data_IF_024847938524
#
_entry.id   IF_024847938524
#
_cell.length_a   1.000
_cell.length_b   1.000
_cell.length_c   1.000
_cell.angle_alpha   90.00
_cell.angle_beta   90.00
_cell.angle_gamma   90.00
#
_symmetry.space_group_name_H-M   'P 1'
#
loop_
_entity.id
_entity.type
_entity.pdbx_description
1 polymer ?
#
# COMPACT_ATOMS: atom_id res chain seq x y z
N UNK A 1 -0.51 -7.05 30.68
CA UNK A 1 0.08 -7.54 29.09
C UNK A 1 -0.94 -8.00 28.84
N UNK A 2 -2.35 -8.30 29.16
CA UNK A 2 -3.18 -8.81 28.19
C UNK A 2 -4.28 -7.40 27.67
N UNK A 3 -3.83 -6.44 28.50
CA UNK A 3 -4.72 -5.01 28.41
C UNK A 3 -4.00 -4.22 27.40
N UNK A 4 -2.20 -4.49 27.69
CA UNK A 4 -1.78 -3.55 26.67
C UNK A 4 -1.31 -4.11 25.34
N UNK A 5 -1.79 -5.33 24.72
CA UNK A 5 -2.25 -5.97 23.98
C UNK A 5 -3.47 -5.60 23.38
N UNK A 6 -4.61 -5.33 23.91
CA UNK A 6 -5.89 -4.59 23.58
C UNK A 6 -5.59 -2.98 23.09
N UNK A 7 -4.71 -2.58 23.98
CA UNK A 7 -5.07 -0.99 23.96
C UNK A 7 -4.08 -0.82 22.70
N UNK A 8 -2.83 -1.82 22.20
CA UNK A 8 -2.38 -1.92 21.04
C UNK A 8 -2.87 -1.98 19.99
N UNK A 9 -4.18 -3.14 19.53
CA UNK A 9 -5.08 -3.92 18.72
C UNK A 9 -5.83 -2.78 18.65
N UNK A 10 -6.49 -1.60 19.58
CA UNK A 10 -7.41 -0.79 19.26
C UNK A 10 -6.81 0.56 18.90
N UNK A 11 -5.22 1.30 19.26
CA UNK A 11 -4.77 1.88 18.09
C UNK A 11 -4.39 1.45 17.13
N UNK A 12 -3.91 0.47 16.70
CA UNK A 12 -3.66 0.01 15.38
C UNK A 12 -5.11 -0.05 14.21
N UNK A 13 -6.14 -0.21 14.83
CA UNK A 13 -7.66 -0.46 14.38
C UNK A 13 -8.28 1.39 14.21
N UNK A 14 -7.77 2.36 15.62
CA UNK A 14 -8.19 3.26 14.75
C UNK A 14 -7.20 3.79 13.96
N UNK A 15 -5.82 3.34 13.92
CA UNK A 15 -5.32 4.03 12.78
C UNK A 15 -5.67 4.27 11.58
N UNK A 16 -6.03 3.11 11.31
CA UNK A 16 -6.43 2.19 9.95
C UNK A 16 -7.69 2.78 9.79
N UNK A 17 -8.82 3.19 10.46
CA UNK A 17 -9.97 3.50 10.14
C UNK A 17 -9.53 5.59 10.25
N UNK A 18 -9.02 5.75 10.77
CA UNK A 18 -8.40 7.14 10.45
C UNK A 18 -7.62 7.48 8.76
N UNK A 19 -6.91 6.47 8.70
CA UNK A 19 -5.89 6.62 7.44
C UNK A 19 -7.31 5.99 6.18
N UNK A 20 -8.16 5.03 6.32
CA UNK A 20 -9.10 5.15 5.82
C UNK A 20 -9.49 6.71 5.40
N UNK A 21 -10.29 6.85 6.24
CA UNK A 21 -11.06 8.34 6.01
C UNK A 21 -10.14 9.21 5.52
N UNK A 22 -8.78 9.62 5.87
CA UNK A 22 -8.41 10.43 5.45
C UNK A 22 -8.09 9.96 3.22
N UNK A 23 -7.87 8.55 3.41
CA UNK A 23 -8.03 8.32 1.90
C UNK A 23 -8.90 8.58 1.06
N UNK A 24 -9.88 8.30 1.88
CA UNK A 24 -11.13 8.48 1.05
C UNK A 24 -11.93 10.08 1.05
N UNK A 25 -11.36 10.95 1.76
CA UNK A 25 -11.23 12.23 1.75
C UNK A 25 -10.33 12.88 0.62
N UNK A 26 -9.25 12.30 0.38
CA UNK A 26 -8.37 13.00 -0.95
C UNK A 26 -8.90 12.31 -2.45
N UNK A 27 -8.99 10.69 -2.31
CA UNK A 27 -9.34 10.29 -3.64
C UNK A 27 -10.78 10.53 -3.40
N UNK A 28 -11.26 10.77 -4.79
CA UNK A 28 -13.26 11.40 -4.89
C UNK A 28 -13.58 9.26 -5.51
N UNK A 29 -12.64 8.72 -5.31
CA UNK A 29 -12.95 7.03 -5.59
C UNK A 29 -12.92 5.83 -4.59
N UNK A 30 -13.77 5.42 -4.12
CA UNK A 30 -13.50 4.23 -3.01
C UNK A 30 -12.62 2.94 -3.28
N UNK A 31 -12.40 2.81 -4.23
CA UNK A 31 -11.05 1.60 -4.72
C UNK A 31 -10.05 2.29 -4.62
N UNK A 32 -9.36 3.11 -4.84
CA UNK A 32 -7.70 3.60 -4.73
C UNK A 32 -7.46 3.19 -3.08
N UNK A 33 -7.94 3.90 -2.02
CA UNK A 33 -7.73 4.12 -0.52
C UNK A 33 -7.44 2.56 -0.70
N UNK A 34 -8.16 1.49 -1.14
CA UNK A 34 -8.02 0.15 -0.52
C UNK A 34 -6.81 -0.18 -1.32
N UNK A 35 -6.46 -0.19 -2.39
CA UNK A 35 -4.59 -0.73 -3.22
C UNK A 35 -3.77 -0.10 -2.57
N UNK A 36 -4.25 1.14 -1.50
CA UNK A 36 -2.95 2.28 -1.36
C UNK A 36 -2.84 1.34 0.01
N UNK A 37 -4.06 1.00 0.90
CA UNK A 37 -3.74 0.28 2.51
C UNK A 37 -3.25 -1.04 2.06
N UNK A 38 -3.75 -2.14 1.22
CA UNK A 38 -3.13 -3.03 0.54
C UNK A 38 -1.44 -3.21 1.28
N UNK A 39 -0.95 -1.94 0.89
CA UNK A 39 0.67 -1.61 0.65
C UNK A 39 1.77 -2.02 2.13
N UNK A 40 1.05 -1.51 3.36
CA UNK A 40 0.92 -1.48 4.80
C UNK A 40 0.60 -2.94 5.36
N UNK A 41 -0.21 -4.20 5.27
CA UNK A 41 0.76 -5.57 5.49
C UNK A 41 1.73 -5.89 4.92
N UNK A 42 2.18 -5.62 3.91
CA UNK A 42 3.19 -5.85 2.82
C UNK A 42 4.33 -5.44 3.15
N UNK A 43 4.29 -3.99 3.60
CA UNK A 43 5.23 -3.67 4.60
C UNK A 43 5.92 -4.36 5.83
N UNK A 44 4.81 -4.67 6.51
CA UNK A 44 5.12 -5.46 7.71
C UNK A 44 6.25 -7.00 7.78
N UNK A 45 5.64 -7.27 6.38
CA UNK A 45 6.36 -8.40 6.27
C UNK A 45 8.07 -8.31 6.16
N UNK A 46 8.54 -7.16 5.52
CA UNK A 46 10.04 -6.42 6.06
C UNK A 46 10.24 -6.33 7.08
N UNK A 47 9.54 -5.82 7.87
CA UNK A 47 9.37 -5.23 9.38
C UNK A 47 9.81 -6.54 9.90
N UNK A 48 8.93 -7.46 10.01
CA UNK A 48 9.33 -8.51 11.15
C UNK A 48 10.39 -9.20 10.40
N UNK A 49 10.97 -9.27 9.07
CA UNK A 49 12.11 -10.23 8.85
C UNK A 49 13.46 -9.03 9.49
N UNK A 50 13.85 -7.82 9.35
CA UNK A 50 14.41 -7.13 9.86
C UNK A 50 14.63 -7.24 11.01
N UNK A 51 13.47 -7.23 11.81
CA UNK A 51 13.46 -7.32 13.63
C UNK A 51 14.25 -8.81 13.86
N UNK A 52 13.84 -10.42 12.99
CA UNK A 52 14.70 -11.68 12.91
C UNK A 52 16.21 -11.24 12.56
N UNK A 53 16.23 -10.44 12.07
CA UNK A 53 17.93 -10.17 11.39
C UNK A 53 18.61 -9.80 12.57
N UNK A 54 17.89 -8.81 13.33
CA UNK A 54 18.26 -8.06 14.68
C UNK A 54 18.18 -8.63 15.51
N UNK A 55 17.96 -9.72 15.38
CA UNK A 55 17.72 -10.78 17.17
C UNK A 55 16.75 -9.74 18.33
N UNK A 56 15.82 -9.02 17.84
CA UNK A 56 15.26 -8.14 18.51
C UNK A 56 13.89 -8.68 19.07
N UNK A 57 13.15 -8.49 20.16
CA UNK A 57 11.69 -9.07 20.30
C UNK A 57 10.95 -7.93 20.27
N UNK A 58 9.89 -8.03 20.46
CA UNK A 58 8.81 -7.48 19.97
C UNK A 58 8.04 -6.05 21.13
N UNK A 59 8.66 -5.02 21.36
CA UNK A 59 8.91 -4.45 22.32
C UNK A 59 7.56 -3.38 21.96
N UNK A 60 7.63 -2.87 23.04
CA UNK A 60 6.26 -1.76 22.70
C UNK A 60 6.90 -0.61 22.02
N UNK A 61 7.67 -0.16 21.73
CA UNK A 61 8.34 0.92 20.93
C UNK A 61 8.41 0.21 19.81
N UNK A 62 8.77 -1.00 19.26
CA UNK A 62 8.55 -2.00 18.12
C UNK A 62 7.33 -1.87 17.65
N UNK A 63 5.98 -1.55 18.40
CA UNK A 63 4.91 -1.56 17.92
C UNK A 63 4.64 -0.41 17.66
N UNK A 64 4.73 0.58 18.49
CA UNK A 64 4.67 2.44 17.80
C UNK A 64 5.50 2.52 16.28
N UNK A 65 6.77 1.76 16.61
CA UNK A 65 7.70 1.53 15.12
C UNK A 65 6.34 1.22 13.69
N UNK A 66 6.00 -0.04 14.00
CA UNK A 66 4.59 -0.72 13.00
C UNK A 66 3.63 0.84 12.81
N UNK A 67 3.28 1.17 13.73
CA UNK A 67 2.10 2.28 13.51
C UNK A 67 2.72 3.73 12.58
N UNK A 68 3.99 3.94 13.23
CA UNK A 68 5.01 5.04 12.58
C UNK A 68 5.23 4.37 10.76
N UNK A 69 5.71 3.01 10.87
CA UNK A 69 5.76 2.86 9.26
C UNK A 69 4.62 2.64 8.37
N UNK A 70 3.22 2.58 8.67
CA UNK A 70 2.17 2.35 8.50
C UNK A 70 2.37 3.57 7.84
N UNK A 71 1.98 4.68 8.40
CA UNK A 71 1.82 5.92 8.41
C UNK A 71 3.02 6.28 7.01
N UNK A 72 4.06 6.07 6.90
CA UNK A 72 5.10 6.24 6.27
C UNK A 72 4.88 5.88 4.95
N UNK A 73 4.45 4.57 4.66
CA UNK A 73 4.15 3.58 3.77
C UNK A 73 3.07 4.25 2.73
N UNK A 74 2.13 4.78 3.47
CA UNK A 74 0.45 4.70 3.13
C UNK A 74 1.29 6.06 2.42
N UNK A 75 1.74 7.26 2.50
CA UNK A 75 2.40 8.53 2.21
C UNK A 75 2.90 8.45 0.60
N UNK A 76 3.86 7.42 0.53
CA UNK A 76 4.11 6.87 -0.78
C UNK A 76 3.74 6.38 -1.93
N UNK A 77 2.63 5.63 -1.59
CA UNK A 77 1.62 5.20 -2.13
C UNK A 77 0.80 6.13 -2.85
N UNK A 78 0.01 7.27 -1.63
CA UNK A 78 -0.91 8.40 -2.12
C UNK A 78 -0.20 9.07 -3.23
N UNK A 79 1.21 9.61 -2.84
CA UNK A 79 1.99 10.40 -3.88
C UNK A 79 2.18 9.86 -5.18
N UNK A 80 2.23 8.33 -5.66
CA UNK A 80 1.98 7.75 -6.28
C UNK A 80 0.96 7.71 -6.99
N UNK A 81 -0.53 7.09 -7.08
CA UNK A 81 -1.58 7.34 -7.02
C UNK A 81 -2.09 8.33 -7.56
N UNK A 82 -1.72 9.78 -6.85
CA UNK A 82 -2.20 10.95 -6.88
C UNK A 82 -1.79 11.79 -8.39
N UNK A 83 -0.27 11.15 -8.43
CA UNK A 83 0.43 12.00 -10.05
C UNK A 83 -0.47 11.20 -11.06
N UNK A 84 -0.39 9.64 -10.75
CA UNK A 84 -1.28 9.07 -11.70
C UNK A 84 -2.43 9.35 -12.17
N UNK A 85 -3.03 10.12 -10.91
CA UNK A 85 -4.73 10.79 -11.36
C UNK A 85 -4.51 12.13 -11.85
N UNK A 86 -3.52 12.92 -12.03
CA UNK A 86 -3.30 14.25 -12.34
C UNK A 86 -3.01 13.77 -13.87
N UNK A 87 -2.03 13.04 -14.28
CA UNK A 87 -1.69 12.28 -15.66
C UNK A 87 -2.92 11.91 -16.49
N UNK A 88 -3.88 11.05 -15.42
CA UNK A 88 -5.20 10.84 -16.44
C UNK A 88 -5.79 12.20 -16.57
N UNK A 89 -6.36 13.16 -15.92
CA UNK A 89 -7.40 14.42 -15.92
C UNK A 89 -6.37 14.95 -16.81
N UNK A 90 -4.95 15.17 -16.78
CA UNK A 90 -4.59 15.37 -18.46
C UNK A 90 -5.16 14.91 -19.85
N UNK A 91 -5.43 13.85 -19.55
CA UNK A 91 -5.85 13.13 -21.09
C UNK A 91 -4.89 12.33 -21.57
N UNK A 92 -3.98 11.65 -20.32
CA UNK A 92 -3.52 10.41 -20.78
C UNK A 92 -3.90 9.20 -20.42
N UNK A 93 -3.85 8.30 -21.22
CA UNK A 93 -4.36 6.89 -20.84
C UNK A 93 -4.08 6.34 -19.34
N UNK A 94 -4.91 5.75 -18.83
CA UNK A 94 -4.79 4.85 -17.65
C UNK A 94 -3.38 4.17 -17.15
N UNK A 95 -3.29 3.50 -18.30
CA UNK A 95 -1.57 2.53 -18.69
C UNK A 95 -0.30 3.18 -18.64
N UNK A 96 -0.52 4.47 -19.29
CA UNK A 96 0.30 5.38 -19.96
C UNK A 96 0.99 5.84 -18.59
N UNK A 97 -0.40 7.06 -18.05
CA UNK A 97 -0.17 7.59 -16.85
C UNK A 97 0.52 6.97 -15.09
N UNK A 98 0.06 5.77 -15.13
CA UNK A 98 0.76 5.28 -14.13
C UNK A 98 2.33 5.29 -14.65
N UNK A 99 2.90 4.60 -15.64
CA UNK A 99 3.88 4.28 -16.46
C UNK A 99 4.91 5.41 -16.01
N UNK A 100 4.12 6.84 -16.15
CA UNK A 100 4.86 7.51 -16.20
C UNK A 100 5.22 8.38 -15.01
N UNK A 101 3.66 7.79 -14.11
CA UNK A 101 3.93 8.72 -12.56
C UNK A 101 4.88 7.89 -12.08
N UNK A 102 4.90 6.45 -11.90
CA UNK A 102 6.16 5.79 -11.63
C UNK A 102 7.33 6.59 -11.20
N UNK A 103 8.23 6.57 -12.57
CA UNK A 103 9.81 7.24 -12.70
C UNK A 103 9.96 8.47 -11.92
N UNK A 104 9.06 9.36 -11.79
CA UNK A 104 8.76 11.12 -11.85
C UNK A 104 8.60 10.77 -9.97
N UNK A 105 8.04 9.83 -9.37
CA UNK A 105 7.59 9.66 -8.21
C UNK A 105 8.79 9.40 -7.63
N UNK A 106 9.70 8.33 -8.66
CA UNK A 106 10.83 7.22 -7.75
C UNK A 106 11.86 7.84 -7.21
N UNK A 107 12.44 9.24 -7.43
CA UNK A 107 13.38 10.03 -7.04
C UNK A 107 13.04 10.31 -5.59
N UNK A 108 11.68 11.24 -5.43
CA UNK A 108 11.22 11.38 -3.87
C UNK A 108 10.76 10.49 -3.08
N UNK A 109 10.38 9.99 -3.58
CA UNK A 109 10.12 8.11 -2.64
C UNK A 109 11.49 7.60 -1.91
N UNK A 110 12.65 7.37 -3.29
CA UNK A 110 13.74 6.96 -2.14
C UNK A 110 14.91 8.13 -1.82
N UNK A 111 14.58 9.72 -2.03
CA UNK A 111 15.04 10.23 -1.17
C UNK A 111 14.38 10.20 0.73
N UNK A 112 13.08 10.07 0.91
CA UNK A 112 12.51 9.89 2.22
C UNK A 112 12.30 8.70 2.80
N UNK A 113 12.51 7.83 1.71
CA UNK A 113 13.07 6.43 2.14
C UNK A 113 14.52 6.46 3.13
N UNK A 114 15.42 6.75 2.19
CA UNK A 114 16.69 6.86 2.85
C UNK A 114 17.06 7.68 3.79
N UNK A 115 16.32 9.09 4.03
CA UNK A 115 16.43 9.47 4.87
C UNK A 115 16.06 9.41 5.48
N UNK A 116 15.26 8.44 6.07
CA UNK A 116 14.41 8.02 6.97
C UNK A 116 14.96 6.93 7.70
N UNK A 117 16.05 5.76 6.81
CA UNK A 117 16.60 4.34 7.01
C UNK A 117 17.71 5.32 7.75
N UNK A 118 18.41 6.07 6.94
CA UNK A 118 19.76 6.60 7.81
C UNK A 118 19.30 7.14 8.97
N UNK A 119 18.16 7.97 9.21
CA UNK A 119 18.21 8.35 10.70
C UNK A 119 17.57 7.53 11.81
N UNK A 120 17.12 6.44 10.63
CA UNK A 120 16.97 4.75 11.95
C UNK A 120 18.40 4.72 12.42
N UNK A 121 19.23 4.29 11.94
CA UNK A 121 20.64 3.45 12.12
C UNK A 121 20.93 4.29 13.45
N UNK A 122 20.97 4.97 14.07
CA UNK A 122 21.32 5.49 15.32
C UNK A 122 20.74 4.76 16.51
N UNK A 123 19.25 5.08 15.83
CA UNK A 123 18.48 4.44 16.78
C UNK A 123 18.53 2.91 16.68
N UNK A 124 18.40 2.05 15.64
CA UNK A 124 18.73 0.56 15.89
C UNK A 124 20.05 0.40 16.08
N UNK A 125 21.11 1.03 16.32
CA UNK A 125 21.77 0.41 16.78
C UNK A 125 22.93 0.80 18.14
N UNK A 126 22.06 1.78 18.69
CA UNK A 126 22.15 2.24 19.90
C UNK A 126 22.29 0.75 21.57
N UNK A 127 23.38 1.29 21.94
CA UNK A 127 23.76 0.14 22.80
C UNK A 127 23.83 1.00 24.32
N UNK A 128 23.14 2.12 24.29
CA UNK A 128 23.11 2.46 26.01
C UNK A 128 22.05 1.76 27.07
N UNK A 129 22.14 1.72 28.10
CA UNK A 129 21.09 1.25 29.04
C UNK A 129 19.86 1.39 28.02
N UNK A 130 18.73 0.71 28.22
CA UNK A 130 17.72 1.06 28.00
C UNK A 130 17.09 1.26 26.59
N UNK A 131 18.35 1.18 25.50
CA UNK A 131 18.43 1.48 24.50
C UNK A 131 17.57 -0.14 23.81
N UNK A 132 17.65 -1.41 24.38
CA UNK A 132 17.09 -2.22 23.86
C UNK A 132 15.88 -2.30 23.41
N UNK A 133 15.03 -1.73 24.47
CA UNK A 133 13.19 -1.19 23.62
C UNK A 133 13.16 -0.33 22.53
N UNK A 134 14.41 0.51 22.24
CA UNK A 134 14.22 1.24 21.52
C UNK A 134 14.82 1.03 19.84
N UNK A 135 15.66 0.02 20.05
CA UNK A 135 16.56 -0.66 18.69
C UNK A 135 15.24 -1.28 17.91
N UNK A 136 14.60 -2.45 18.75
CA UNK A 136 13.28 -3.19 17.95
C UNK A 136 12.66 -1.76 16.80
N UNK A 137 12.49 -0.67 17.34
CA UNK A 137 11.82 0.25 16.90
C UNK A 137 12.51 0.78 15.14
N UNK A 138 13.58 1.14 15.68
CA UNK A 138 14.76 0.65 14.44
C UNK A 138 14.70 -0.17 13.57
N UNK A 139 14.56 -1.10 13.64
CA UNK A 139 14.98 -2.42 12.85
C UNK A 139 13.73 -2.57 12.18
N UNK A 140 12.53 -2.38 12.81
CA UNK A 140 11.24 -2.37 11.85
C UNK A 140 11.23 -1.62 10.88
N UNK A 141 11.66 0.22 11.48
CA UNK A 141 11.22 1.32 10.16
C UNK A 141 12.41 0.82 9.53
N UNK A 142 13.28 0.35 9.89
CA UNK A 142 14.52 0.43 8.61
C UNK A 142 13.99 -1.12 7.28
N UNK A 143 14.09 -2.13 8.16
CA UNK A 143 13.17 -3.18 6.96
C UNK A 143 11.96 -2.75 6.29
N UNK A 144 10.99 -2.20 7.46
CA UNK A 144 9.98 -2.04 6.38
C UNK A 144 9.80 -1.20 5.66
N UNK A 145 10.75 0.03 5.62
CA UNK A 145 11.06 1.18 4.37
C UNK A 145 11.44 0.78 3.28
N UNK A 146 12.58 -0.37 3.63
CA UNK A 146 13.22 -0.99 2.49
C UNK A 146 12.28 -2.10 1.60
N UNK A 147 11.75 -2.56 2.41
CA UNK A 147 10.57 -3.96 1.76
C UNK A 147 9.21 -2.95 0.90
N UNK A 148 8.79 -1.95 2.18
CA UNK A 148 7.66 -1.28 1.16
C UNK A 148 7.76 -0.36 -0.21
N UNK A 149 9.45 0.16 -0.17
CA UNK A 149 9.88 1.05 -1.25
C UNK A 149 9.86 0.18 -2.35
N UNK A 150 10.02 -1.13 -2.15
CA UNK A 150 10.83 -2.49 -3.26
C UNK A 150 8.92 -2.80 -3.71
N UNK A 151 8.21 -2.96 -2.53
CA UNK A 151 6.89 -3.69 -3.01
C UNK A 151 6.04 -2.44 -3.43
N UNK A 152 6.12 -1.05 -3.11
CA UNK A 152 4.84 -0.23 -3.40
C UNK A 152 5.72 0.33 -5.48
N UNK A 153 6.69 -0.06 -5.67
CA UNK A 153 7.09 0.14 -6.67
C UNK A 153 6.56 -0.59 -7.51
N UNK A 154 6.23 -1.95 -7.50
CA UNK A 154 5.45 -3.13 -8.11
C UNK A 154 4.56 -3.06 -7.85
N UNK A 155 3.86 -3.25 -6.83
CA UNK A 155 2.58 -3.67 -6.00
C UNK A 155 1.59 -2.69 -6.57
N UNK A 156 1.70 -1.25 -6.50
CA UNK A 156 0.88 -0.26 -6.92
C UNK A 156 0.74 0.26 -8.05
N UNK A 157 1.84 0.35 -9.08
CA UNK A 157 1.59 0.03 -10.70
C UNK A 157 0.81 -1.57 -10.73
N UNK A 158 1.29 -2.62 -10.68
CA UNK A 158 0.27 -3.92 -11.27
C UNK A 158 -0.95 -3.71 -10.37
N UNK A 159 -1.32 -3.33 -9.15
CA UNK A 159 -3.03 -3.08 -8.35
C UNK A 159 -3.59 -2.05 -9.20
N UNK A 160 -3.27 -0.91 -10.24
CA UNK A 160 -3.78 0.32 -10.63
C UNK A 160 -4.47 -0.38 -11.88
N UNK A 161 -3.79 -1.72 -12.24
CA UNK A 161 -4.19 -1.77 -13.59
C UNK A 161 -5.16 -2.69 -13.64
N UNK A 162 -5.00 -3.33 -12.19
CA UNK A 162 -6.41 -4.86 -12.54
C UNK A 162 -7.76 -3.99 -12.46
N UNK A 163 -8.19 -3.08 -12.33
CA UNK A 163 -9.66 -2.81 -12.50
C UNK A 163 -10.00 -2.67 -14.58
N UNK A 164 -8.37 -2.21 -15.18
CA UNK A 164 -9.33 -2.13 -16.58
C UNK A 164 -8.88 -3.78 -16.95
N UNK A 165 -8.02 -4.59 -16.37
CA UNK A 165 -8.16 -6.21 -16.81
C UNK A 165 -8.90 -6.72 -16.65
N UNK A 166 -10.09 -6.72 -15.55
CA UNK A 166 -11.39 -6.77 -14.79
C UNK A 166 -12.43 -6.53 -15.95
N UNK A 167 -12.79 -5.40 -16.17
CA UNK A 167 -13.31 -4.95 -16.76
C UNK A 167 -13.30 -5.19 -18.60
N UNK A 168 -12.14 -5.77 -18.93
CA UNK A 168 -11.97 -6.16 -20.11
C UNK A 168 -12.66 -7.67 -20.54
N UNK A 169 -11.77 -8.15 -19.40
CA UNK A 169 -12.03 -9.77 -19.13
C UNK A 169 -14.04 -9.83 -19.04
N UNK A 170 -14.62 -8.84 -17.91
CA UNK A 170 -15.78 -9.12 -17.98
C UNK A 170 -16.28 -8.86 -19.02
N UNK A 171 -16.02 -7.36 -19.94
CA UNK A 171 -16.49 -7.45 -20.93
C UNK A 171 -16.57 -8.63 -22.16
N UNK A 172 -15.39 -9.31 -22.12
CA UNK A 172 -15.51 -10.30 -23.49
C UNK A 172 -16.27 -11.33 -22.88
N UNK A 173 -16.32 -11.82 -21.25
CA UNK A 173 -17.08 -12.66 -20.71
C UNK A 173 -18.89 -12.29 -21.56
N UNK A 174 -19.04 -11.29 -21.17
CA UNK A 174 -20.34 -10.72 -21.40
C UNK A 174 -20.50 -10.99 -22.87
N UNK A 175 -20.15 -10.58 -23.78
CA UNK A 175 -20.04 -10.48 -25.49
C UNK A 175 -19.87 -11.85 -25.64
N UNK A 176 -19.77 -13.32 -24.85
CA UNK A 176 -19.79 -13.99 -24.90
C UNK A 176 -20.99 -15.44 -24.67
N UNK A 177 -21.87 -14.42 -24.48
CA UNK A 177 -23.27 -14.89 -24.40
C UNK A 177 -23.66 -14.84 -25.64
N UNK A 178 -23.89 -15.70 -26.05
CA UNK A 178 -24.77 -16.16 -27.27
C UNK A 178 -25.90 -15.62 -27.32
N UNK A 179 -26.87 -14.57 -27.93
CA UNK A 179 -27.90 -14.36 -28.29
C UNK A 179 -28.67 -15.29 -28.27
N UNK A 180 -29.53 -16.17 -27.56
CA UNK A 180 -30.10 -17.25 -27.70
C UNK A 180 -32.02 -16.70 -27.65
N UNK A 181 -31.83 -15.80 -28.42
CA UNK A 181 -33.28 -15.49 -28.84
C UNK A 181 -33.15 -14.72 -30.50
N UNK A 182 -32.89 -15.19 -31.63
CA UNK A 182 -33.33 -15.04 -33.23
C UNK A 182 -34.11 -16.40 -33.83
N UNK A 183 -34.59 -17.19 -33.21
CA UNK A 183 -34.90 -18.51 -33.73
C UNK A 183 -36.61 -18.68 -33.39
N UNK A 184 -37.22 -18.10 -33.00
CA UNK A 184 -38.74 -18.16 -33.06
C UNK A 184 -39.96 -17.54 -33.14
N UNK A 185 -39.35 -16.99 -34.28
CA UNK A 185 -40.71 -15.55 -35.21
C UNK A 185 -40.62 -15.88 -36.29
N UNK A 186 -40.80 -17.13 -37.17
CA UNK A 186 -40.76 -17.17 -38.34
C UNK A 186 -41.70 -18.95 -38.89
N UNK A 187 -42.94 -18.47 -38.74
CA UNK A 187 -43.52 -19.63 -38.64
C UNK A 187 -45.28 -20.14 -38.87
N UNK A 188 -45.97 -19.08 -38.53
CA UNK A 188 -47.06 -18.98 -38.81
C UNK A 188 -47.81 -17.58 -39.52
N UNK A 189 -47.68 -17.87 -41.15
CA UNK A 189 -48.44 -17.04 -42.52
C UNK A 189 -48.34 -18.01 -43.20
N UNK A 190 -48.84 -19.06 -43.03
CA UNK A 190 -49.53 -19.53 -44.81
C UNK A 190 -50.08 -20.61 -44.27
#
# INVERSE_FOLDING_TARGET
>A
MAETAIAIGFAFLLALIALYIVLASQFDRFGQPFLIMLTAPLSFSGAFVAMLIGGQEMSLFGQIGLLALMGIVMKNGILLVDRANQLVESGVPRADAMAQAAPERLRPVLMTALAAIFGMIPVALASSDGSEWRNAMGFIVIGGLITSTMLTLVVVPAAWMLPEDAARLWRQLVRRSPSLDEGHVRGADS
#
